data_IF_599480660481
#
_entry.id   IF_599480660481
#
_cell.length_a   1.000
_cell.length_b   1.000
_cell.length_c   1.000
_cell.angle_alpha   90.00
_cell.angle_beta   90.00
_cell.angle_gamma   90.00
#
_symmetry.space_group_name_H-M   'P 1'
#
loop_
_entity.id
_entity.type
_entity.pdbx_description
1 polymer ?
#
# COMPACT_ATOMS: atom_id res chain seq x y z
N UNK A 1 19.27 -7.98 -29.56
CA UNK A 1 18.21 -6.89 -30.35
C UNK A 1 16.63 -7.89 -30.22
N UNK A 2 15.90 -7.46 -29.34
CA UNK A 2 14.21 -8.07 -28.72
C UNK A 2 13.27 -7.46 -29.77
N UNK A 3 12.86 -8.33 -30.37
CA UNK A 3 11.34 -8.17 -31.02
C UNK A 3 10.18 -7.55 -30.10
N UNK A 4 9.79 -6.00 -30.54
CA UNK A 4 8.89 -5.20 -30.10
C UNK A 4 7.44 -5.68 -30.17
N UNK A 5 7.04 -7.01 -30.90
CA UNK A 5 5.94 -7.35 -31.36
C UNK A 5 5.44 -8.18 -30.87
N UNK A 6 7.09 -9.00 -30.20
CA UNK A 6 6.61 -10.40 -29.22
C UNK A 6 5.91 -10.08 -28.39
N UNK A 7 5.11 -10.97 -27.60
CA UNK A 7 4.27 -11.14 -26.03
C UNK A 7 5.44 -11.25 -25.10
N UNK A 8 5.42 -10.60 -24.11
CA UNK A 8 6.41 -10.37 -22.81
C UNK A 8 6.29 -11.97 -22.47
N UNK A 9 5.56 -12.96 -22.65
CA UNK A 9 5.73 -13.98 -22.16
C UNK A 9 6.82 -15.35 -23.18
N UNK A 10 7.26 -15.08 -24.11
CA UNK A 10 8.56 -15.85 -24.94
C UNK A 10 9.40 -15.57 -24.91
N UNK A 11 9.92 -14.20 -23.57
CA UNK A 11 11.09 -13.94 -23.73
C UNK A 11 12.15 -14.99 -23.42
N UNK A 12 13.32 -15.29 -23.88
CA UNK A 12 13.98 -16.28 -23.19
C UNK A 12 14.95 -15.83 -22.03
N UNK A 13 15.12 -16.62 -21.43
CA UNK A 13 16.14 -16.36 -20.09
C UNK A 13 17.09 -15.34 -20.47
N UNK A 14 17.96 -16.17 -21.28
CA UNK A 14 19.19 -14.54 -21.83
C UNK A 14 18.96 -13.31 -22.60
N UNK A 15 17.58 -13.23 -22.68
CA UNK A 15 17.17 -11.95 -23.02
C UNK A 15 16.78 -11.46 -22.01
N UNK A 16 16.45 -11.85 -20.93
CA UNK A 16 15.61 -11.18 -19.36
C UNK A 16 17.39 -10.95 -18.87
N UNK A 17 18.08 -11.87 -18.86
CA UNK A 17 19.58 -11.23 -18.15
C UNK A 17 20.28 -10.26 -18.50
N UNK A 18 20.14 -10.17 -20.46
CA UNK A 18 20.75 -8.52 -20.73
C UNK A 18 19.78 -7.98 -20.22
N UNK A 19 18.88 -7.56 -20.21
CA UNK A 19 17.84 -6.50 -19.29
C UNK A 19 18.34 -6.16 -18.38
N UNK A 20 18.24 -7.57 -17.38
CA UNK A 20 18.96 -6.62 -15.85
C UNK A 20 19.90 -6.52 -16.20
N UNK A 21 20.95 -7.04 -16.51
CA UNK A 21 22.79 -6.33 -16.54
C UNK A 21 22.38 -4.80 -17.29
N UNK A 22 21.49 -4.32 -17.99
CA UNK A 22 21.21 -3.38 -18.58
C UNK A 22 20.52 -1.90 -17.89
N UNK A 23 19.57 -3.04 -16.77
CA UNK A 23 18.87 -1.92 -15.87
C UNK A 23 19.76 -1.85 -14.66
N UNK A 24 20.41 -2.64 -14.71
CA UNK A 24 21.62 -2.25 -13.31
C UNK A 24 22.10 -1.08 -13.72
N UNK A 25 22.74 -1.13 -14.38
CA UNK A 25 23.98 0.04 -15.14
C UNK A 25 23.40 0.34 -16.37
N UNK A 26 22.84 0.90 -16.58
CA UNK A 26 21.92 1.88 -18.39
C UNK A 26 23.62 2.71 -18.39
N UNK A 27 24.36 2.92 -17.54
CA UNK A 27 25.71 4.16 -17.65
C UNK A 27 26.56 3.09 -19.07
N UNK A 28 26.80 2.24 -18.64
CA UNK A 28 27.28 0.55 -19.60
C UNK A 28 26.34 0.82 -20.77
N UNK A 29 25.10 0.56 -20.74
CA UNK A 29 24.53 0.46 -22.06
C UNK A 29 23.88 1.76 -23.15
N UNK A 30 25.41 3.13 -22.76
CA UNK A 30 25.07 3.85 -23.46
C UNK A 30 23.95 4.77 -23.61
N UNK A 31 23.09 4.79 -22.04
CA UNK A 31 22.14 5.90 -22.33
C UNK A 31 22.56 6.99 -22.04
N UNK A 32 22.07 7.78 -22.11
CA UNK A 32 22.15 9.31 -21.90
C UNK A 32 22.08 9.81 -21.00
N UNK A 33 22.83 10.52 -19.91
CA UNK A 33 22.43 10.94 -18.70
C UNK A 33 21.21 11.43 -18.44
N UNK A 34 20.79 12.59 -19.28
CA UNK A 34 19.09 12.50 -19.16
C UNK A 34 18.10 12.12 -18.67
N UNK A 35 18.36 10.65 -19.07
CA UNK A 35 17.13 9.40 -18.98
C UNK A 35 17.33 8.99 -17.83
N UNK A 36 18.69 9.00 -17.20
CA UNK A 36 18.35 8.36 -15.36
C UNK A 36 17.57 9.14 -14.57
N UNK A 37 17.29 8.34 -13.44
CA UNK A 37 16.21 9.27 -12.26
C UNK A 37 16.95 9.81 -11.70
N UNK A 38 18.20 9.35 -11.09
CA UNK A 38 18.75 10.54 -10.35
C UNK A 38 20.17 10.75 -10.78
N UNK A 39 20.25 12.02 -11.67
CA UNK A 39 21.40 12.97 -12.06
C UNK A 39 22.07 13.28 -10.44
N UNK A 40 22.98 13.46 -11.00
CA UNK A 40 24.52 14.14 -9.83
C UNK A 40 24.15 14.03 -8.30
N UNK A 41 24.28 13.09 -8.12
CA UNK A 41 24.03 12.19 -6.68
C UNK A 41 24.58 13.56 -5.70
N UNK A 42 24.33 13.88 -4.73
CA UNK A 42 24.63 14.64 -3.88
C UNK A 42 25.89 14.26 -2.93
N UNK A 43 25.77 12.83 -2.69
CA UNK A 43 27.02 12.00 -1.56
C UNK A 43 27.86 11.75 -2.80
N UNK A 44 27.68 10.98 -4.03
CA UNK A 44 28.30 10.42 -4.62
C UNK A 44 28.82 11.13 -6.14
N UNK A 45 28.05 12.39 -6.37
CA UNK A 45 28.20 12.95 -7.36
C UNK A 45 27.93 12.32 -9.16
N UNK A 46 27.65 11.06 -9.19
CA UNK A 46 27.70 10.52 -10.09
C UNK A 46 26.39 9.98 -10.76
N UNK A 47 26.19 9.82 -11.72
CA UNK A 47 24.37 9.59 -12.59
C UNK A 47 24.53 7.83 -11.98
N UNK A 48 23.18 8.16 -11.28
CA UNK A 48 22.96 6.63 -10.80
C UNK A 48 21.55 6.17 -11.28
N UNK A 49 20.27 5.14 -11.42
CA UNK A 49 19.53 4.72 -11.75
C UNK A 49 18.80 3.82 -10.48
N UNK A 50 18.25 4.25 -9.96
CA UNK A 50 17.88 3.41 -8.71
C UNK A 50 16.28 2.77 -8.89
N UNK A 51 16.86 1.40 -8.60
CA UNK A 51 15.38 0.39 -8.42
C UNK A 51 14.73 0.09 -7.44
N UNK A 52 13.79 -0.36 -7.26
CA UNK A 52 12.38 -0.90 -6.34
C UNK A 52 12.74 0.15 -5.30
N UNK A 53 13.65 -0.53 -4.46
CA UNK A 53 13.69 -0.94 -2.75
C UNK A 53 14.59 0.32 -2.71
N UNK A 54 15.52 1.28 -3.63
CA UNK A 54 16.35 2.21 -3.51
C UNK A 54 15.61 3.49 -3.54
N UNK A 55 14.25 3.75 -4.48
CA UNK A 55 13.67 4.49 -4.70
C UNK A 55 13.29 4.92 -3.28
N UNK A 56 12.17 4.49 -2.35
CA UNK A 56 11.76 5.00 -1.03
C UNK A 56 13.26 4.97 -0.19
N UNK A 57 13.68 4.51 -0.43
CA UNK A 57 14.92 4.44 0.89
C UNK A 57 15.69 5.87 0.36
N UNK A 58 16.12 5.98 -0.69
CA UNK A 58 16.86 7.62 -1.13
C UNK A 58 15.86 8.43 -1.06
N UNK A 59 14.87 8.61 -1.07
CA UNK A 59 13.85 9.60 -1.24
C UNK A 59 13.14 9.81 0.32
N UNK A 60 13.21 8.63 1.27
CA UNK A 60 13.28 8.94 3.04
C UNK A 60 14.55 9.98 2.90
N UNK A 61 15.76 9.10 2.86
CA UNK A 61 16.64 9.85 3.25
C UNK A 61 17.18 11.57 2.57
N UNK A 62 16.31 11.94 1.72
CA UNK A 62 16.46 13.12 1.02
C UNK A 62 15.49 14.23 1.88
N UNK A 63 14.70 13.52 2.49
CA UNK A 63 13.26 14.14 3.00
C UNK A 63 14.03 14.61 4.37
N UNK A 64 15.34 13.71 4.98
CA UNK A 64 14.93 13.65 6.59
C UNK A 64 16.33 14.82 6.25
N UNK A 65 17.18 14.98 5.54
CA UNK A 65 18.55 15.99 5.41
C UNK A 65 17.50 16.78 5.33
N UNK A 66 16.61 17.63 4.32
CA UNK A 66 16.00 18.59 4.80
C UNK A 66 15.44 18.80 6.00
N UNK A 67 14.59 18.14 6.61
CA UNK A 67 14.66 18.35 8.25
C UNK A 67 15.70 18.66 9.29
N UNK A 68 16.33 17.87 8.89
CA UNK A 68 17.77 17.98 9.67
C UNK A 68 18.31 19.41 9.67
N UNK A 69 18.54 19.81 8.30
CA UNK A 69 18.66 21.40 7.67
C UNK A 69 17.52 22.66 7.80
N UNK A 70 16.97 22.34 8.32
CA UNK A 70 15.91 23.05 8.59
C UNK A 70 15.29 24.01 6.87
N UNK A 71 15.59 23.59 6.39
CA UNK A 71 14.86 23.91 4.94
C UNK A 71 13.09 23.93 4.81
N UNK A 72 12.96 25.15 4.31
CA UNK A 72 11.56 25.67 4.36
C UNK A 72 10.78 24.02 3.76
N UNK A 73 11.20 23.41 2.97
CA UNK A 73 11.06 21.83 2.26
C UNK A 73 10.93 20.95 3.06
N UNK A 74 11.88 21.33 4.24
CA UNK A 74 11.63 19.65 5.42
C UNK A 74 10.81 20.64 6.11
N UNK A 75 10.55 21.80 6.56
CA UNK A 75 9.26 22.09 7.49
C UNK A 75 8.49 21.89 7.27
N UNK A 76 7.64 21.88 5.41
CA UNK A 76 6.99 21.42 5.25
C UNK A 76 6.54 19.83 5.12
N UNK A 77 7.33 19.52 4.93
CA UNK A 77 7.36 17.97 4.79
C UNK A 77 7.26 17.08 6.53
N UNK A 78 7.66 17.72 7.89
CA UNK A 78 7.17 17.96 9.07
C UNK A 78 6.34 17.87 9.15
N UNK A 79 5.20 18.83 8.87
CA UNK A 79 3.98 19.15 9.17
C UNK A 79 2.83 18.35 8.21
N UNK A 80 3.40 17.70 6.99
CA UNK A 80 2.47 16.83 6.18
C UNK A 80 1.97 18.01 5.36
N UNK A 81 2.73 18.49 4.95
CA UNK A 81 1.82 19.95 4.41
C UNK A 81 2.52 20.19 2.59
N UNK A 82 1.65 20.30 1.84
CA UNK A 82 1.88 20.45 0.32
C UNK A 82 3.44 21.05 0.04
N UNK A 83 4.38 20.41 -0.51
CA UNK A 83 6.01 21.07 -0.81
C UNK A 83 5.81 22.48 -1.32
N UNK A 84 5.47 22.32 -2.67
CA UNK A 84 5.41 22.88 -3.64
C UNK A 84 4.76 24.46 -3.67
N UNK A 85 4.43 24.88 -2.35
CA UNK A 85 4.14 26.39 -2.59
C UNK A 85 2.72 26.67 -2.87
N UNK A 86 1.70 25.16 -3.03
CA UNK A 86 0.18 25.39 -3.01
C UNK A 86 -0.20 25.84 -2.12
N UNK A 87 -1.36 27.00 -2.47
CA UNK A 87 -2.27 27.21 -1.34
C UNK A 87 -3.42 26.38 -0.84
N UNK A 88 -3.07 26.44 0.20
CA UNK A 88 -3.79 25.45 1.32
C UNK A 88 -4.85 25.75 1.84
N UNK A 89 -5.63 27.20 1.77
CA UNK A 89 -7.10 28.03 1.94
C UNK A 89 -8.00 26.83 1.56
N UNK A 90 -7.85 26.69 -0.05
CA UNK A 90 -8.96 26.15 -0.41
C UNK A 90 -8.81 24.46 -0.34
N UNK A 91 -7.52 24.28 -0.68
CA UNK A 91 -6.92 22.97 -1.54
C UNK A 91 -6.55 21.78 -0.40
N UNK A 92 -6.64 20.60 -0.82
CA UNK A 92 -5.70 19.78 0.61
C UNK A 92 -6.37 19.65 1.41
N UNK A 93 -7.78 19.89 1.81
CA UNK A 93 -8.85 19.22 2.87
C UNK A 93 -8.66 17.82 3.18
N UNK A 94 -8.27 17.50 4.48
CA UNK A 94 -8.79 16.14 4.82
C UNK A 94 -9.83 16.09 5.62
N UNK A 95 -11.04 15.00 4.60
CA UNK A 95 -11.94 15.00 4.73
C UNK A 95 -13.37 15.32 4.13
N UNK A 96 -13.89 13.52 3.75
CA UNK A 96 -15.27 13.84 3.22
C UNK A 96 -16.01 14.48 3.00
N UNK A 97 -16.97 15.28 1.97
CA UNK A 97 -17.69 16.50 1.83
C UNK A 97 -18.71 16.34 2.78
N UNK A 98 -18.78 17.39 3.91
CA UNK A 98 -19.76 17.62 4.55
C UNK A 98 -21.38 17.46 3.80
N UNK A 99 -21.96 16.04 3.31
CA UNK A 99 -22.93 15.56 2.63
C UNK A 99 -24.16 15.71 4.15
N UNK A 100 -25.38 15.97 3.57
CA UNK A 100 -26.45 15.55 4.56
C UNK A 100 -26.66 14.29 5.12
N UNK A 101 -26.31 14.03 6.23
CA UNK A 101 -25.97 12.49 6.53
C UNK A 101 -27.55 12.17 7.21
N UNK A 102 -28.26 11.42 5.96
CA UNK A 102 -29.73 10.80 5.91
C UNK A 102 -29.97 9.68 6.90
N UNK A 103 -30.41 10.00 8.48
CA UNK A 103 -30.16 9.00 9.36
C UNK A 103 -31.10 8.12 8.99
N UNK A 104 -30.74 7.08 8.58
CA UNK A 104 -31.59 5.67 8.08
C UNK A 104 -33.09 5.44 9.04
N UNK A 105 -33.89 5.79 8.51
CA UNK A 105 -35.10 4.78 8.80
C UNK A 105 -35.11 3.56 8.57
N UNK A 106 -34.73 3.00 9.79
CA UNK A 106 -35.11 1.55 10.09
C UNK A 106 -36.10 0.79 9.29
N UNK A 107 -35.60 -0.31 8.55
CA UNK A 107 -35.97 -0.78 7.79
C UNK A 107 -37.03 -1.63 8.48
N UNK A 108 -38.59 -1.86 8.03
CA UNK A 108 -39.65 -2.59 9.07
C UNK A 108 -38.86 -4.15 8.85
N UNK A 109 -39.27 -4.80 10.05
CA UNK A 109 -38.59 -5.91 10.12
C UNK A 109 -39.78 -6.69 8.99
N UNK A 110 -39.05 -7.88 8.32
CA UNK A 110 -39.74 -9.06 8.02
C UNK A 110 -40.42 -9.67 8.25
N UNK A 111 -41.53 -9.65 7.63
CA UNK A 111 -42.75 -10.44 8.25
C UNK A 111 -42.69 -11.77 8.56
N UNK A 112 -43.14 -12.48 9.95
CA UNK A 112 -43.30 -14.06 10.35
C UNK A 112 -43.63 -14.91 8.94
N UNK A 113 -42.86 -16.06 9.09
CA UNK A 113 -43.47 -16.98 8.32
C UNK A 113 -43.57 -18.37 9.71
N UNK A 114 -44.83 -18.84 9.27
CA UNK A 114 -45.05 -20.16 10.53
C UNK A 114 -44.78 -21.53 10.66
N UNK A 115 -44.09 -22.52 11.23
CA UNK A 115 -43.59 -23.40 10.59
C UNK A 115 -44.42 -24.39 10.04
N UNK A 116 -44.46 -25.56 9.40
CA UNK A 116 -45.23 -26.46 9.09
C UNK A 116 -44.76 -27.74 9.30
N UNK A 117 -45.25 -28.60 9.70
CA UNK A 117 -44.85 -29.84 10.35
C UNK A 117 -44.41 -31.31 9.67
N UNK A 118 -43.85 -32.39 9.97
CA UNK A 118 -44.06 -33.71 9.07
C UNK A 118 -42.88 -33.64 8.57
N UNK A 119 -42.12 -34.91 8.59
CA UNK A 119 -41.67 -36.36 9.64
C UNK A 119 -40.87 -37.27 8.80
N UNK A 120 -39.68 -37.98 9.52
CA UNK A 120 -39.40 -38.98 9.18
C UNK A 120 -38.04 -39.57 9.62
N UNK A 121 -37.72 -40.13 10.88
CA UNK A 121 -36.40 -40.33 11.56
C UNK A 121 -35.41 -41.62 10.95
N UNK A 122 -34.51 -42.10 12.21
CA UNK A 122 -33.57 -41.96 12.45
C UNK A 122 -32.14 -42.93 12.18
N UNK A 123 -31.10 -42.46 13.08
CA UNK A 123 -30.13 -43.60 13.26
C UNK A 123 -28.91 -43.30 14.51
N UNK A 124 -28.93 -44.30 15.40
CA UNK A 124 -27.11 -44.42 16.39
C UNK A 124 -26.91 -43.18 16.92
N UNK A 125 -27.39 -42.74 18.65
CA UNK A 125 -27.04 -43.50 19.54
C UNK A 125 -25.23 -42.88 20.22
N UNK A 126 -24.96 -42.17 21.01
CA UNK A 126 -25.06 -42.19 22.25
C UNK A 126 -23.64 -42.27 22.94
N UNK A 127 -23.46 -41.76 24.07
CA UNK A 127 -23.10 -40.64 24.97
C UNK A 127 -21.94 -40.49 25.80
N UNK A 128 -22.01 -39.13 26.56
CA UNK A 128 -20.93 -39.26 27.86
C UNK A 128 -20.49 -38.05 27.88
N UNK A 129 -21.40 -36.82 29.15
CA UNK A 129 -21.39 -36.53 30.37
C UNK A 129 -19.66 -35.98 30.65
N UNK A 130 -19.54 -35.17 31.56
CA UNK A 130 -21.03 -34.23 32.55
C UNK A 130 -19.39 -33.23 32.98
N UNK A 131 -20.14 -32.08 33.36
CA UNK A 131 -19.99 -31.24 34.43
C UNK A 131 -18.83 -30.73 34.87
N UNK A 132 -18.38 -29.77 35.65
CA UNK A 132 -18.83 -28.54 36.24
C UNK A 132 -18.54 -27.06 36.45
N UNK A 133 -19.01 -26.26 37.18
CA UNK A 133 -18.53 -25.15 37.76
C UNK A 133 -17.62 -24.17 37.77
N UNK A 134 -18.04 -23.03 37.36
CA UNK A 134 -17.52 -21.37 37.63
C UNK A 134 -17.36 -21.34 39.27
N UNK A 135 -17.07 -20.47 39.87
CA UNK A 135 -16.91 -18.60 39.96
C UNK A 135 -15.96 -18.21 39.34
N UNK A 136 -16.02 -16.96 39.51
CA UNK A 136 -15.88 -15.49 39.46
C UNK A 136 -15.12 -14.91 41.00
N UNK A 137 -13.51 -14.66 41.78
CA UNK A 137 -13.70 -13.25 41.87
C UNK A 137 -12.20 -12.82 42.47
N UNK A 138 -12.09 -11.10 41.76
CA UNK A 138 -10.96 -10.42 42.91
C UNK A 138 -9.88 -10.18 42.73
N UNK A 139 -9.14 -9.26 42.73
CA UNK A 139 -8.36 -8.13 43.08
C UNK A 139 -6.63 -8.55 43.52
N UNK A 140 -5.71 -7.85 42.60
CA UNK A 140 -4.70 -6.83 43.23
C UNK A 140 -4.64 -5.87 42.17
#
# INVERSE_FOLDING_TARGET
KINTNTNIGFLSESNVESIEKLITNPIAGNFPAWFLNRRKDIETGANMHLLTSDIPFTLRNDIERERITNSWRGYRHMYGLKVRGQCTRTTGRKGGAVGVAKAGKAAPAAAAAAPAAAAAAPAAAKPAEEKKAAPAEKKK
#
